data_IF_169816392335
#
_entry.id   IF_169816392335
#
_cell.length_a   1.000
_cell.length_b   1.000
_cell.length_c   1.000
_cell.angle_alpha   90.00
_cell.angle_beta   90.00
_cell.angle_gamma   90.00
#
_symmetry.space_group_name_H-M   'P 1'
#
loop_
_entity.id
_entity.type
_entity.pdbx_description
1 polymer ?
#
# COMPACT_ATOMS: atom_id res chain seq x y z
N UNK A 1 -14.81 -21.46 26.97
CA UNK A 1 -13.69 -22.10 25.81
C UNK A 1 -13.66 -20.18 24.99
N UNK A 2 -12.28 -20.05 25.52
CA UNK A 2 -12.16 -18.55 25.63
C UNK A 2 -11.52 -18.17 24.54
N UNK A 3 -12.04 -16.60 23.62
CA UNK A 3 -11.26 -15.96 23.21
C UNK A 3 -11.39 -14.57 23.31
N UNK A 4 -10.87 -13.68 23.97
CA UNK A 4 -10.98 -12.26 23.85
C UNK A 4 -9.47 -11.43 23.87
N UNK A 5 -9.52 -11.75 22.42
CA UNK A 5 -7.92 -10.51 22.24
C UNK A 5 -7.89 -9.57 20.90
N UNK A 6 -8.59 -8.83 20.72
CA UNK A 6 -8.76 -7.56 19.67
C UNK A 6 -9.56 -6.36 19.85
N UNK A 7 -8.60 -5.61 20.68
CA UNK A 7 -8.66 -3.66 20.87
C UNK A 7 -7.61 -3.24 20.48
N UNK A 8 -7.54 -2.32 19.33
CA UNK A 8 -6.21 -1.87 18.99
C UNK A 8 -6.35 -0.81 19.64
N UNK A 9 -6.13 -0.14 20.50
CA UNK A 9 -5.90 0.58 21.33
C UNK A 9 -4.94 1.87 20.61
N UNK A 10 -5.50 2.56 20.03
CA UNK A 10 -4.89 4.05 19.55
C UNK A 10 -4.82 4.65 20.46
N UNK A 11 -3.04 4.83 20.90
CA UNK A 11 -2.32 5.39 21.87
C UNK A 11 -2.87 7.11 21.53
N UNK A 12 -3.61 7.80 21.51
CA UNK A 12 -3.07 9.03 21.65
C UNK A 12 -2.12 9.47 22.50
N UNK A 13 -1.31 10.43 21.43
CA UNK A 13 0.19 11.11 22.09
C UNK A 13 -0.25 12.51 23.14
N UNK A 14 -0.28 12.17 24.55
CA UNK A 14 -0.19 13.12 25.25
C UNK A 14 2.09 13.77 25.73
N UNK A 15 1.24 15.22 25.53
CA UNK A 15 2.67 15.71 25.31
C UNK A 15 3.16 16.09 26.96
N UNK A 16 3.30 15.28 27.83
CA UNK A 16 4.12 15.81 29.06
C UNK A 16 5.24 16.23 29.24
N UNK A 17 5.68 17.64 29.29
CA UNK A 17 6.70 18.69 30.02
C UNK A 17 6.85 18.59 31.20
N UNK A 18 8.25 18.03 31.45
CA UNK A 18 9.00 17.64 32.46
C UNK A 18 10.52 17.98 32.42
N UNK A 19 11.31 18.69 32.97
CA UNK A 19 12.23 18.84 33.13
C UNK A 19 12.50 18.60 34.52
N UNK A 20 14.34 17.35 33.98
CA UNK A 20 15.05 17.48 35.07
C UNK A 20 16.40 16.95 34.59
N UNK A 21 17.24 17.62 34.74
CA UNK A 21 19.22 17.27 35.16
C UNK A 21 19.48 16.73 34.50
N UNK A 22 20.37 15.79 33.69
CA UNK A 22 21.43 15.56 33.96
C UNK A 22 21.42 14.21 32.41
N UNK A 23 23.01 14.27 32.26
CA UNK A 23 23.61 13.39 30.84
C UNK A 23 22.77 13.57 29.72
N UNK A 24 23.97 14.22 28.59
CA UNK A 24 24.49 13.98 27.25
C UNK A 24 24.30 12.64 26.92
N UNK A 25 22.59 12.24 26.62
CA UNK A 25 22.41 11.43 25.14
C UNK A 25 20.95 12.31 24.28
N UNK A 26 21.67 12.71 23.45
CA UNK A 26 20.68 14.09 22.28
C UNK A 26 20.09 12.74 22.24
N UNK A 27 18.68 13.32 22.13
CA UNK A 27 17.50 12.85 21.55
C UNK A 27 18.04 11.75 20.32
N UNK A 28 18.17 10.58 20.05
CA UNK A 28 18.31 10.17 18.41
C UNK A 28 17.14 10.65 18.03
N UNK A 29 17.55 11.68 17.02
CA UNK A 29 16.49 12.52 16.16
C UNK A 29 15.87 11.56 15.13
N UNK A 30 14.28 11.31 15.35
CA UNK A 30 13.54 10.50 14.05
C UNK A 30 14.53 11.16 12.80
N UNK A 31 15.02 10.15 12.54
CA UNK A 31 15.77 9.90 11.09
C UNK A 31 14.62 10.40 10.45
N UNK A 32 14.58 12.27 9.91
CA UNK A 32 13.94 12.45 8.71
C UNK A 32 13.73 11.13 7.85
N UNK A 33 13.02 10.61 7.32
CA UNK A 33 13.30 10.08 6.28
C UNK A 33 13.46 10.48 5.05
N UNK A 34 14.47 10.55 4.54
CA UNK A 34 14.94 11.24 3.29
C UNK A 34 14.18 10.93 1.89
N UNK A 35 13.12 11.52 1.71
CA UNK A 35 12.57 11.74 0.70
C UNK A 35 13.15 11.91 -0.71
N UNK A 36 13.31 11.30 -1.53
CA UNK A 36 14.09 12.44 -3.16
C UNK A 36 13.07 12.53 -4.03
N UNK A 37 12.47 13.27 -4.80
CA UNK A 37 11.50 13.05 -5.63
C UNK A 37 12.09 12.18 -6.71
N UNK A 38 11.67 11.90 -7.83
CA UNK A 38 11.38 10.94 -9.09
C UNK A 38 12.59 11.56 -9.68
N UNK A 39 12.71 12.85 -9.73
CA UNK A 39 13.38 13.84 -10.90
C UNK A 39 15.05 13.90 -10.24
N UNK A 40 15.16 13.71 -8.93
CA UNK A 40 16.23 13.60 -8.41
C UNK A 40 16.56 11.63 -7.82
N UNK A 41 16.30 10.99 -8.49
CA UNK A 41 16.53 9.84 -8.31
C UNK A 41 17.33 9.09 -8.96
N UNK A 42 18.38 8.24 -8.51
CA UNK A 42 19.05 7.61 -9.80
C UNK A 42 18.15 6.89 -10.71
N UNK A 43 18.44 6.66 -12.07
CA UNK A 43 17.99 6.12 -13.08
C UNK A 43 17.53 4.79 -12.85
N UNK A 44 18.33 3.67 -12.41
CA UNK A 44 18.24 2.34 -12.06
C UNK A 44 16.69 2.11 -10.82
N UNK A 45 16.78 3.21 -10.01
CA UNK A 45 15.65 3.28 -9.17
C UNK A 45 14.33 3.56 -9.47
N UNK A 46 14.08 4.81 -10.77
CA UNK A 46 13.35 5.04 -11.33
C UNK A 46 12.24 3.64 -12.27
N UNK A 47 13.29 3.04 -12.94
CA UNK A 47 13.06 2.02 -13.29
C UNK A 47 12.79 0.78 -12.44
N UNK A 48 13.44 0.57 -11.57
CA UNK A 48 12.71 -0.22 -10.47
C UNK A 48 11.22 0.05 -9.74
N UNK A 49 11.18 1.12 -9.54
CA UNK A 49 10.20 1.27 -9.61
C UNK A 49 8.71 1.43 -10.40
N UNK A 50 9.02 1.70 -11.55
CA UNK A 50 8.32 1.18 -12.68
C UNK A 50 7.70 -0.46 -12.81
N UNK A 51 8.43 -1.47 -13.10
CA UNK A 51 8.65 -2.47 -12.11
C UNK A 51 7.40 -2.83 -11.23
N UNK A 52 7.78 -2.41 -10.60
CA UNK A 52 6.91 -2.69 -8.98
C UNK A 52 5.66 -2.11 -9.53
N UNK A 53 5.41 -0.67 -9.92
CA UNK A 53 4.16 -0.52 -10.16
C UNK A 53 3.25 -1.09 -11.06
N UNK A 54 3.94 -1.82 -12.40
CA UNK A 54 3.44 -2.83 -13.11
C UNK A 54 3.04 -3.74 -12.46
N UNK A 55 3.76 -4.52 -11.59
CA UNK A 55 4.03 -6.04 -11.15
C UNK A 55 2.17 -5.72 -10.03
N UNK A 56 2.40 -4.67 -9.11
CA UNK A 56 1.41 -4.16 -8.04
C UNK A 56 0.00 -4.00 -8.87
N UNK A 57 0.35 -3.37 -9.92
CA UNK A 57 -1.18 -2.98 -10.67
C UNK A 57 -1.57 -4.35 -11.44
N UNK A 58 -0.74 -5.41 -11.75
CA UNK A 58 -1.04 -6.42 -12.43
C UNK A 58 -1.84 -7.68 -11.24
N UNK A 59 -1.36 -7.12 -10.10
CA UNK A 59 -1.69 -8.41 -8.77
C UNK A 59 -3.16 -7.77 -8.68
N UNK A 60 -3.24 -6.12 -8.35
CA UNK A 60 -4.63 -5.78 -7.68
C UNK A 60 -5.97 -5.86 -9.33
N UNK A 61 -5.84 -5.89 -10.01
CA UNK A 61 -6.21 -5.90 -11.36
C UNK A 61 -6.89 -7.52 -12.17
N UNK A 62 -5.75 -8.43 -11.65
CA UNK A 62 -6.06 -9.59 -11.51
C UNK A 62 -6.99 -10.81 -11.46
N UNK A 63 -7.17 -11.88 -11.76
CA UNK A 63 -8.39 -12.55 -11.10
C UNK A 63 -8.71 -12.91 -9.96
N UNK A 64 -7.73 -12.67 -9.07
CA UNK A 64 -7.76 -12.83 -7.62
C UNK A 64 -8.87 -12.46 -6.87
N UNK A 65 -9.48 -13.17 -5.92
CA UNK A 65 -10.94 -13.00 -5.42
C UNK A 65 -10.57 -11.82 -4.45
N UNK A 66 -9.51 -12.17 -4.31
CA UNK A 66 -9.27 -10.51 -3.05
C UNK A 66 -9.11 -8.82 -4.00
N UNK A 67 -8.75 -9.49 -5.24
CA UNK A 67 -8.45 -8.90 -6.11
C UNK A 67 -9.92 -7.87 -6.73
N UNK A 68 -10.63 -9.28 -6.52
CA UNK A 68 -12.43 -8.50 -6.98
C UNK A 68 -12.90 -7.77 -6.40
N UNK A 69 -12.67 -8.27 -5.12
CA UNK A 69 -13.09 -7.73 -3.89
C UNK A 69 -13.31 -6.37 -3.65
N UNK A 70 -11.75 -6.67 -3.66
CA UNK A 70 -10.91 -4.46 -3.78
C UNK A 70 -11.58 -4.31 -4.56
N UNK A 71 -11.90 -4.06 -6.06
CA UNK A 71 -12.34 -3.64 -7.56
C UNK A 71 -13.44 -3.50 -7.02
N UNK A 72 -14.59 -4.68 -6.69
CA UNK A 72 -15.87 -3.91 -6.15
C UNK A 72 -16.31 -2.90 -5.42
N UNK A 73 -15.39 -3.11 -4.02
CA UNK A 73 -15.04 -1.81 -2.71
C UNK A 73 -14.95 -0.46 -3.50
N UNK A 74 -13.92 -0.33 -4.66
CA UNK A 74 -13.96 0.59 -4.87
C UNK A 74 -15.05 1.49 -5.61
N UNK A 75 -15.79 0.48 -6.77
CA UNK A 75 -16.98 0.67 -7.43
C UNK A 75 -17.34 1.74 -6.38
N UNK A 76 -18.05 1.30 -5.24
CA UNK A 76 -19.00 1.39 -4.68
C UNK A 76 -18.47 2.44 -3.43
N UNK A 77 -17.22 3.33 -3.62
CA UNK A 77 -16.77 4.53 -3.26
C UNK A 77 -17.77 5.70 -3.49
N UNK A 78 -18.09 6.76 -2.71
CA UNK A 78 -18.91 7.51 -3.13
C UNK A 78 -18.32 8.65 -4.08
N UNK A 79 -19.01 9.18 -5.37
CA UNK A 79 -17.31 9.95 -6.56
C UNK A 79 -16.70 9.29 -7.01
N UNK A 80 -16.69 7.91 -7.35
CA UNK A 80 -15.71 7.09 -7.72
C UNK A 80 -16.54 6.79 -9.28
N UNK A 81 -15.79 7.25 -10.33
CA UNK A 81 -16.21 6.99 -11.69
C UNK A 81 -15.22 6.09 -12.03
N UNK A 82 -16.21 4.79 -12.35
CA UNK A 82 -15.67 3.53 -12.80
C UNK A 82 -14.82 3.56 -14.00
N UNK A 83 -15.08 4.26 -15.18
CA UNK A 83 -14.18 4.49 -16.18
C UNK A 83 -12.67 5.22 -15.82
N UNK A 84 -12.80 6.71 -14.75
CA UNK A 84 -11.79 7.30 -14.20
C UNK A 84 -10.86 6.06 -13.09
N UNK A 85 -11.62 5.62 -12.38
CA UNK A 85 -10.74 4.39 -11.24
C UNK A 85 -10.22 5.39 -10.30
N UNK A 86 -9.61 4.90 -9.28
CA UNK A 86 -8.54 6.09 -8.16
C UNK A 86 -7.14 5.64 -8.61
N UNK A 87 -6.67 6.57 -7.80
CA UNK A 87 -4.99 6.90 -7.54
C UNK A 87 -5.14 6.79 -6.03
N UNK A 88 -4.11 5.10 -5.82
CA UNK A 88 -3.90 4.74 -4.36
C UNK A 88 -2.32 5.11 -4.18
N UNK A 89 -1.92 5.97 -3.29
CA UNK A 89 -1.08 6.14 -3.04
C UNK A 89 -0.22 5.31 -1.66
N UNK A 90 1.06 4.48 -1.87
CA UNK A 90 1.05 3.15 -1.04
C UNK A 90 2.67 3.46 -1.24
N UNK A 91 3.28 2.99 0.51
CA UNK A 91 4.50 2.85 0.75
C UNK A 91 4.84 1.54 0.64
N UNK A 92 5.87 1.21 0.23
CA UNK A 92 6.12 -0.33 0.26
C UNK A 92 7.37 -0.59 0.93
N UNK A 93 7.62 -1.35 1.75
CA UNK A 93 8.63 -2.21 2.53
C UNK A 93 9.50 -3.06 1.82
N UNK A 94 10.35 -3.39 1.12
CA UNK A 94 11.13 -4.55 0.08
C UNK A 94 12.20 -4.83 0.75
N UNK A 95 12.74 -6.10 1.29
CA UNK A 95 13.34 -6.67 1.45
C UNK A 95 14.64 -7.04 0.20
N UNK A 96 15.97 -7.49 0.84
CA UNK A 96 17.13 -7.49 -0.48
C UNK A 96 16.92 -9.21 -1.17
N UNK A 97 15.81 -9.74 -0.91
CA UNK A 97 15.39 -10.76 -1.94
C UNK A 97 14.01 -10.26 -2.86
N UNK A 98 13.32 -8.94 -2.40
CA UNK A 98 12.44 -8.72 -3.61
C UNK A 98 11.16 -8.43 -3.17
N UNK A 99 11.19 -9.34 -1.76
CA UNK A 99 9.70 -9.98 -1.10
C UNK A 99 9.04 -8.33 -0.63
N UNK A 100 7.81 -7.96 -0.54
CA UNK A 100 7.25 -6.95 0.14
C UNK A 100 7.25 -7.69 0.97
N UNK A 101 7.85 -6.89 2.68
CA UNK A 101 7.37 -6.91 3.75
C UNK A 101 6.02 -6.42 4.47
N UNK A 102 6.30 -5.44 3.80
CA UNK A 102 5.32 -4.17 4.71
C UNK A 102 4.55 -3.24 3.49
N UNK A 103 2.88 -2.98 3.64
CA UNK A 103 2.82 -1.75 3.01
C UNK A 103 2.08 -0.27 4.05
N UNK A 104 2.32 0.53 3.54
CA UNK A 104 1.61 1.82 4.61
C UNK A 104 0.50 2.79 3.29
N UNK A 105 -0.84 2.52 3.36
CA UNK A 105 -1.77 3.39 2.42
C UNK A 105 -2.75 4.24 3.16
N UNK A 106 -3.31 5.20 2.69
CA UNK A 106 -4.49 5.79 3.77
C UNK A 106 -5.12 4.88 3.38
N UNK A 107 -6.02 4.69 4.69
CA UNK A 107 -7.06 3.71 4.62
C UNK A 107 -7.95 3.91 4.24
N UNK A 108 -8.83 2.79 3.39
CA UNK A 108 -10.36 2.59 2.97
C UNK A 108 -11.62 3.08 3.89
N UNK A 109 -12.43 3.59 3.89
CA UNK A 109 -13.44 3.24 4.81
C UNK A 109 -14.07 1.96 5.19
N UNK A 110 -13.80 1.20 4.31
CA UNK A 110 -14.46 0.10 4.19
C UNK A 110 -13.14 -0.99 4.89
N UNK A 111 -13.42 -1.68 6.12
CA UNK A 111 -11.96 -2.29 6.44
C UNK A 111 -11.36 -3.58 5.62
N UNK A 112 -12.59 -4.31 5.20
CA UNK A 112 -12.07 -5.28 3.96
C UNK A 112 -11.43 -4.61 3.23
N UNK A 113 -11.22 -3.91 2.50
CA UNK A 113 -10.54 -3.64 1.21
C UNK A 113 -9.38 -3.07 2.00
N UNK A 114 -9.15 -2.49 3.22
CA UNK A 114 -8.20 -2.43 3.74
C UNK A 114 -7.26 -3.72 3.88
N UNK A 115 -7.83 -4.79 4.20
CA UNK A 115 -7.54 -6.23 5.05
C UNK A 115 -6.98 -6.98 3.08
N UNK A 116 -7.96 -6.72 2.16
CA UNK A 116 -7.62 -7.62 0.72
C UNK A 116 -6.52 -7.21 0.37
N UNK A 117 -6.23 -5.40 0.24
CA UNK A 117 -4.96 -4.74 0.05
C UNK A 117 -3.87 -5.21 0.80
N UNK A 118 -3.91 -5.39 2.27
CA UNK A 118 -2.79 -5.99 3.14
C UNK A 118 -2.62 -7.73 2.64
N UNK A 119 -3.42 -8.26 1.93
CA UNK A 119 -3.40 -9.56 1.95
C UNK A 119 -2.45 -10.10 0.10
N UNK A 120 -3.16 -9.27 -0.85
CA UNK A 120 -2.73 -8.87 -1.72
C UNK A 120 -1.53 -8.83 -1.88
N UNK A 121 -0.92 -8.49 -1.55
CA UNK A 121 0.32 -7.17 -1.54
C UNK A 121 1.43 -8.01 -0.70
N UNK A 122 1.01 -7.61 0.82
CA UNK A 122 2.14 -8.31 1.81
C UNK A 122 2.47 -9.60 1.29
N UNK A 123 4.08 -10.24 1.59
CA UNK A 123 4.53 -10.94 1.09
C UNK A 123 4.48 -11.59 -0.49
N UNK A 124 4.20 -10.57 -1.79
CA UNK A 124 4.02 -10.88 -2.34
C UNK A 124 5.96 -10.53 -3.09
N UNK A 125 6.27 -11.68 -3.84
CA UNK A 125 7.62 -11.60 -4.71
C UNK A 125 7.62 -10.48 -5.87
N UNK A 126 8.59 -10.21 -6.24
CA UNK A 126 8.85 -9.36 -7.32
C UNK A 126 10.06 -9.86 -7.72
N UNK A 127 10.19 -9.28 -9.08
CA UNK A 127 11.02 -10.57 -10.12
C UNK A 127 12.64 -10.04 -10.10
N UNK A 128 12.69 -8.87 -9.48
CA UNK A 128 13.99 -8.65 -9.12
C UNK A 128 13.95 -7.57 -7.60
N UNK A 129 15.46 -8.18 -7.38
CA UNK A 129 15.69 -7.33 -5.86
C UNK A 129 15.08 -5.35 -5.99
N UNK A 130 15.60 -4.74 -5.13
CA UNK A 130 16.04 -3.41 -5.20
C UNK A 130 17.29 -3.24 -5.47
N UNK A 131 17.19 -2.45 -6.11
CA UNK A 131 18.74 -1.67 -6.60
C UNK A 131 19.65 -1.59 -5.33
N UNK A 132 20.91 -1.18 -5.51
CA UNK A 132 21.47 -0.96 -4.41
C UNK A 132 21.47 0.72 -3.39
N UNK A 133 21.60 0.31 -2.53
CA UNK A 133 21.62 1.79 -1.65
C UNK A 133 19.88 2.30 -1.80
N UNK A 134 19.03 1.84 -2.65
CA UNK A 134 17.76 2.13 -2.65
C UNK A 134 17.00 2.69 -1.51
N UNK A 135 16.46 4.09 -1.48
CA UNK A 135 15.87 4.29 -0.01
C UNK A 135 14.10 3.49 0.09
N UNK A 136 13.96 3.41 1.44
CA UNK A 136 12.85 2.62 1.82
C UNK A 136 12.47 3.95 2.75
N UNK A 137 10.38 3.82 2.66
CA UNK A 137 10.10 3.10 1.46
C UNK A 137 9.55 3.69 0.34
N UNK A 138 9.14 2.82 -0.48
CA UNK A 138 9.46 3.18 -1.78
C UNK A 138 7.90 3.64 -2.19
N UNK A 139 7.49 5.10 -1.89
CA UNK A 139 6.48 5.36 -2.51
C UNK A 139 5.73 5.76 -3.60
N UNK A 140 4.61 4.78 -4.29
CA UNK A 140 4.06 4.94 -5.62
C UNK A 140 2.58 5.27 -5.48
N UNK A 141 2.20 5.85 -6.74
CA UNK A 141 0.73 6.26 -7.29
C UNK A 141 0.41 5.82 -8.20
N UNK A 142 -0.50 4.43 -7.57
CA UNK A 142 -0.56 3.43 -8.88
C UNK A 142 -2.31 3.69 -8.82
N UNK A 143 -2.68 3.69 -10.32
CA UNK A 143 -4.26 4.03 -10.84
C UNK A 143 -4.65 2.42 -11.25
N UNK A 144 -5.94 2.40 -10.50
CA UNK A 144 -6.40 1.06 -10.53
C UNK A 144 -8.09 1.69 -11.07
N UNK A 145 -8.16 1.23 -12.21
CA UNK A 145 -9.84 0.67 -12.61
C UNK A 145 -10.82 -0.65 -11.83
N UNK A 146 -11.96 -0.22 -11.33
CA UNK A 146 -12.79 -1.30 -11.41
C UNK A 146 -12.92 -1.86 -12.71
N UNK A 147 -13.05 -3.59 -12.21
CA UNK A 147 -13.50 -4.47 -13.33
C UNK A 147 -14.63 -4.21 -13.44
N UNK A 148 -15.34 -3.25 -14.95
CA UNK A 148 -16.77 -3.91 -15.15
C UNK A 148 -17.19 -4.96 -14.78
N UNK A 149 -18.57 -5.14 -13.88
CA UNK A 149 -19.04 -5.88 -13.28
C UNK A 149 -19.95 -6.73 -15.09
N UNK A 150 -19.04 -7.91 -15.60
CA UNK A 150 -19.60 -8.56 -16.65
C UNK A 150 -20.84 -8.99 -16.27
N UNK A 151 -21.84 -8.02 -16.31
CA UNK A 151 -23.38 -8.56 -16.67
C UNK A 151 -23.03 -9.69 -17.31
N UNK A 152 -23.33 -11.34 -17.08
CA UNK A 152 -23.68 -12.48 -18.14
C UNK A 152 -24.78 -11.89 -19.06
N UNK A 153 -24.73 -11.76 -20.32
CA UNK A 153 -25.30 -11.53 -21.65
C UNK A 153 -26.56 -12.14 -21.03
N UNK A 154 -27.92 -11.87 -20.64
CA UNK A 154 -29.07 -12.33 -21.13
C UNK A 154 -29.36 -13.73 -21.86
N UNK A 155 -29.18 -14.90 -21.74
CA UNK A 155 -29.22 -15.55 -22.77
C UNK A 155 -30.30 -15.42 -24.09
N UNK A 156 -30.14 -14.92 -25.01
CA UNK A 156 -30.72 -14.79 -26.21
C UNK A 156 -31.66 -16.27 -26.41
N UNK A 157 -32.87 -16.02 -26.41
CA UNK A 157 -34.02 -16.24 -26.51
C UNK A 157 -34.24 -17.10 -27.69
N UNK A 158 -33.86 -17.85 -28.30
CA UNK A 158 -33.90 -18.50 -29.98
C UNK A 158 -34.35 -19.59 -29.98
#
# INVERSE_FOLDING_TARGET
>A
MTDPHRRRAFRRFVSGLAAALGVASGPAGAASAQSISPDAAPPAWIAYAGIVSETVRARLTGDDPAAMRLSDDIARLPGADPQEGITLKVAFWIDGNGRITRIEHAPFAQQPANDDLQALLVGLSLAQSPPEKMLLPLRLAIRIKPKPRTTPASPDKN
#
